data_IF_840434927475
#
_entry.id   IF_840434927475
#
_cell.length_a   1.000
_cell.length_b   1.000
_cell.length_c   1.000
_cell.angle_alpha   90.00
_cell.angle_beta   90.00
_cell.angle_gamma   90.00
#
_symmetry.space_group_name_H-M   'P 1'
#
loop_
_entity.id
_entity.type
_entity.pdbx_description
1 polymer ?
#
# COMPACT_ATOMS: atom_id res chain seq x y z
N UNK A 1 -10.50 2.36 -5.47
CA UNK A 1 -9.03 3.01 -5.60
C UNK A 1 -8.70 3.45 -7.13
N UNK A 2 -8.14 4.60 -7.40
CA UNK A 2 -8.04 5.28 -8.53
C UNK A 2 -6.06 4.43 -9.35
N UNK A 3 -6.24 4.43 -10.22
CA UNK A 3 -5.25 3.44 -11.27
C UNK A 3 -3.38 3.40 -10.89
N UNK A 4 -3.49 4.73 -11.07
CA UNK A 4 -2.21 5.62 -10.13
C UNK A 4 -2.13 4.74 -8.72
N UNK A 5 -2.83 4.68 -7.44
CA UNK A 5 -2.62 4.49 -6.19
C UNK A 5 -2.46 3.01 -6.60
N UNK A 6 -3.39 1.84 -7.23
CA UNK A 6 -2.92 0.51 -7.64
C UNK A 6 -1.83 0.50 -8.01
N UNK A 7 -1.47 0.95 -8.78
CA UNK A 7 0.28 0.70 -9.80
C UNK A 7 1.27 1.38 -8.89
N UNK A 8 1.37 2.30 -7.63
CA UNK A 8 2.07 2.83 -7.01
C UNK A 8 2.71 1.91 -5.65
N UNK A 9 1.30 1.22 -5.18
CA UNK A 9 1.43 0.00 -4.16
C UNK A 9 1.86 -1.48 -4.52
N UNK A 10 1.36 -1.24 -6.12
CA UNK A 10 2.09 -3.04 -6.08
C UNK A 10 3.83 -2.24 -6.05
N UNK A 11 4.03 -1.25 -7.26
CA UNK A 11 5.37 -0.95 -7.09
C UNK A 11 5.96 -1.00 -5.82
N UNK A 12 5.81 -0.35 -4.90
CA UNK A 12 6.33 -0.52 -3.62
C UNK A 12 6.23 -2.03 -3.28
N UNK A 13 5.54 -2.70 -3.00
CA UNK A 13 4.98 -4.05 -2.46
C UNK A 13 6.46 -5.13 -3.37
N UNK A 14 6.36 -4.95 -4.60
CA UNK A 14 7.24 -5.91 -4.59
C UNK A 14 8.86 -5.40 -4.54
N UNK A 15 9.18 -4.03 -4.57
CA UNK A 15 10.72 -3.93 -4.39
C UNK A 15 10.70 -3.79 -2.75
N UNK A 16 9.55 -3.95 -2.09
CA UNK A 16 9.99 -4.03 -0.43
C UNK A 16 10.25 -5.80 -0.66
N UNK A 17 9.64 -6.74 -0.93
CA UNK A 17 9.62 -8.05 -0.97
C UNK A 17 11.08 -8.89 -1.63
N UNK A 18 11.31 -7.62 -2.79
CA UNK A 18 12.82 -8.32 -3.44
C UNK A 18 13.92 -8.23 -2.43
N UNK A 19 14.04 -6.76 -1.58
CA UNK A 19 14.80 -6.32 -0.39
C UNK A 19 14.30 -7.30 0.92
N UNK A 20 13.76 -7.16 1.16
CA UNK A 20 13.16 -7.60 2.58
C UNK A 20 12.52 -8.63 2.71
N UNK A 21 12.26 -9.72 1.74
CA UNK A 21 11.22 -10.78 1.59
C UNK A 21 9.64 -11.10 1.85
N UNK A 22 9.01 -11.58 1.42
CA UNK A 22 8.07 -11.99 1.80
C UNK A 22 7.20 -11.79 2.97
N UNK A 23 8.11 -11.77 3.75
CA UNK A 23 6.74 -11.49 5.14
C UNK A 23 7.20 -9.86 5.65
N UNK A 24 7.86 -9.40 4.71
CA UNK A 24 8.30 -7.52 5.42
C UNK A 24 6.92 -7.50 5.81
N UNK A 25 6.21 -6.44 6.75
CA UNK A 25 5.49 -5.63 6.98
C UNK A 25 5.13 -4.58 6.02
N UNK A 26 4.09 -3.77 6.10
CA UNK A 26 4.42 -2.46 5.52
C UNK A 26 2.77 -1.94 6.14
N UNK A 27 2.71 -0.83 6.14
CA UNK A 27 1.79 0.42 6.57
C UNK A 27 1.25 1.34 5.13
N UNK A 28 0.38 1.69 5.32
CA UNK A 28 0.10 2.23 4.10
C UNK A 28 1.28 3.53 4.09
N UNK A 29 1.63 4.29 4.79
CA UNK A 29 2.67 5.61 4.64
C UNK A 29 3.64 4.93 3.84
N UNK A 30 4.18 3.59 4.17
CA UNK A 30 5.16 3.29 3.05
C UNK A 30 5.41 3.16 1.33
N UNK A 31 4.08 3.80 1.33
CA UNK A 31 3.52 3.86 -0.50
C UNK A 31 4.33 5.59 -0.70
N UNK A 32 4.33 6.29 0.41
CA UNK A 32 4.98 7.73 -0.10
C UNK A 32 5.86 7.78 0.81
N UNK A 33 7.25 8.39 0.21
CA UNK A 33 8.15 8.79 0.63
C UNK A 33 8.31 10.47 1.72
N UNK A 34 7.23 10.85 1.48
CA UNK A 34 7.10 12.25 2.28
C UNK A 34 5.44 12.18 2.09
N UNK A 35 5.00 12.62 3.07
CA UNK A 35 3.18 12.91 3.45
C UNK A 35 2.99 13.98 2.20
N UNK A 36 3.71 14.87 1.96
CA UNK A 36 3.56 16.38 1.41
C UNK A 36 3.56 15.96 -0.63
N UNK A 37 4.39 15.52 -0.58
CA UNK A 37 4.31 15.31 -2.13
C UNK A 37 2.95 14.78 -2.99
N UNK A 38 2.23 14.03 -2.72
CA UNK A 38 0.85 14.06 -3.08
C UNK A 38 -0.61 13.67 -1.87
N UNK A 39 -0.70 14.38 -1.15
CA UNK A 39 -1.57 14.25 -0.23
C UNK A 39 -3.06 13.75 -0.30
N UNK A 40 -3.59 14.09 -1.69
CA UNK A 40 -4.85 13.03 -2.22
C UNK A 40 -4.40 12.18 -2.27
N UNK A 41 -3.25 11.56 -2.54
CA UNK A 41 -3.32 10.00 -2.93
C UNK A 41 -2.68 9.56 -1.90
N UNK A 42 -1.92 9.88 -0.86
CA UNK A 42 -2.09 9.90 0.96
C UNK A 42 -3.30 9.29 1.65
N UNK A 43 -4.08 10.43 1.13
CA UNK A 43 -5.75 10.25 1.87
C UNK A 43 -6.37 8.84 1.31
N UNK A 44 -6.25 9.12 -0.28
CA UNK A 44 -6.82 8.06 -0.76
C UNK A 44 -6.33 6.50 -0.37
N UNK A 45 -5.14 6.53 -0.04
CA UNK A 45 -4.34 4.98 0.32
C UNK A 45 -5.11 4.71 2.03
N UNK A 46 -5.06 6.14 2.69
CA UNK A 46 -5.50 6.38 4.07
C UNK A 46 -6.92 5.81 4.01
N UNK A 47 -7.70 5.89 3.40
CA UNK A 47 -9.79 5.50 3.76
C UNK A 47 -9.61 4.03 2.45
N UNK A 48 -8.35 3.46 1.94
CA UNK A 48 -8.90 2.46 1.88
C UNK A 48 -8.23 1.59 2.24
N UNK A 49 -7.07 1.99 3.56
CA UNK A 49 -6.53 1.66 4.25
C UNK A 49 -7.51 0.99 5.66
N UNK A 50 -8.19 1.95 6.49
CA UNK A 50 -8.46 2.62 7.83
C UNK A 50 -9.86 1.91 7.49
N UNK A 51 -10.60 2.60 6.44
CA UNK A 51 -11.76 2.96 6.35
C UNK A 51 -12.52 2.04 5.62
N UNK A 52 -12.06 1.36 4.75
CA UNK A 52 -12.29 0.07 3.78
C UNK A 52 -12.09 -1.01 4.01
N UNK A 53 -11.07 -1.12 3.99
CA UNK A 53 -10.65 -2.80 4.67
C UNK A 53 -9.66 -2.91 6.24
N UNK A 54 -10.28 -1.66 7.04
CA UNK A 54 -9.67 -2.18 8.51
C UNK A 54 -8.70 -2.72 8.81
N UNK A 55 -7.72 -2.58 7.99
CA UNK A 55 -6.01 -3.16 7.71
C UNK A 55 -5.44 -2.95 9.00
N UNK A 56 -4.64 -4.04 9.73
CA UNK A 56 -4.04 -3.42 11.33
C UNK A 56 -2.30 -2.00 10.36
N UNK A 57 -2.32 -1.90 11.51
CA UNK A 57 -1.14 -0.82 11.57
C UNK A 57 0.18 -1.56 10.73
N UNK A 58 0.16 -2.64 10.23
CA UNK A 58 1.17 -3.56 9.24
C UNK A 58 0.98 -4.65 8.96
N UNK A 59 0.85 -4.48 7.20
CA UNK A 59 0.03 -6.06 6.42
C UNK A 59 1.43 -6.51 6.05
N UNK A 60 1.23 -8.02 5.57
CA UNK A 60 2.78 -8.19 5.00
C UNK A 60 2.40 -8.34 3.35
N UNK A 61 3.33 -7.35 2.83
CA UNK A 61 3.20 -6.65 1.43
C UNK A 61 2.69 -7.74 0.75
N UNK A 62 3.13 -9.10 0.62
CA UNK A 62 2.24 -10.23 -0.05
C UNK A 62 0.67 -9.80 0.02
N UNK A 63 0.41 -10.03 0.71
CA UNK A 63 -1.02 -9.83 1.38
C UNK A 63 -1.64 -8.52 0.71
N UNK A 64 -1.50 -7.51 0.92
CA UNK A 64 -1.81 -5.84 -0.23
C UNK A 64 -1.12 -6.06 -1.51
N UNK A 65 -0.47 -6.51 -1.99
CA UNK A 65 0.01 -6.59 -3.73
C UNK A 65 -1.25 -7.76 -3.62
N UNK A 66 -1.90 -9.10 -3.30
CA UNK A 66 -3.34 -9.84 -3.39
C UNK A 66 -4.50 -8.98 -3.83
N UNK A 67 -4.33 -8.12 -2.83
CA UNK A 67 -5.78 -7.32 -2.00
C UNK A 67 -5.81 -6.55 -3.55
N UNK A 68 -4.35 -5.78 -3.70
CA UNK A 68 -4.85 -4.47 -4.76
C UNK A 68 -4.78 -5.67 -6.18
N UNK A 69 -4.58 -6.31 -6.78
CA UNK A 69 -4.41 -7.42 -7.89
C UNK A 69 -6.05 -7.88 -7.88
N UNK A 70 -6.32 -7.99 -7.20
CA UNK A 70 -8.11 -8.69 -6.71
C UNK A 70 -9.32 -7.52 -7.18
N UNK A 71 -8.80 -6.37 -6.84
CA UNK A 71 -9.62 -5.00 -7.58
C UNK A 71 -10.23 -4.49 -5.82
N UNK A 72 -9.78 -5.05 -5.02
CA UNK A 72 -9.96 -4.92 -3.60
C UNK A 72 -9.20 -3.45 -3.43
#
# INVERSE_FOLDING_TARGET
MRAELRAKMIKVCDGKIATKGENVGLSFYAFFANKNDDPALLMEAATWWIETHQLDHFVKARIIKEMVQQNL
#
